data_IF_408910878295
#
_entry.id   IF_408910878295
#
_cell.length_a   1.000
_cell.length_b   1.000
_cell.length_c   1.000
_cell.angle_alpha   90.00
_cell.angle_beta   90.00
_cell.angle_gamma   90.00
#
_symmetry.space_group_name_H-M   'P 1'
#
loop_
_entity.id
_entity.type
_entity.pdbx_description
1 polymer ?
#
# COMPACT_ATOMS: atom_id res chain seq x y z
N UNK A 1 -4.63 10.94 -6.16
CA UNK A 1 -5.03 10.59 -7.65
C UNK A 1 -3.48 10.10 -8.11
N UNK A 2 -2.99 9.10 -7.93
CA UNK A 2 -1.78 8.27 -8.41
C UNK A 2 -2.37 7.23 -9.36
N UNK A 3 -3.01 7.49 -10.28
CA UNK A 3 -3.14 6.50 -11.53
C UNK A 3 -1.71 7.23 -12.22
N UNK A 4 -0.70 6.66 -12.35
CA UNK A 4 0.13 6.70 -13.42
C UNK A 4 -0.48 5.95 -14.32
N UNK A 5 -0.45 5.70 -15.37
CA UNK A 5 -0.26 4.45 -16.51
C UNK A 5 0.91 4.12 -16.39
N UNK A 6 1.49 3.15 -16.23
CA UNK A 6 2.53 2.31 -16.35
C UNK A 6 2.80 2.29 -17.38
N UNK A 7 4.07 3.08 -17.50
CA UNK A 7 5.21 3.33 -18.56
C UNK A 7 5.34 2.15 -19.07
N UNK A 8 5.11 1.36 -20.63
CA UNK A 8 5.69 0.43 -21.50
C UNK A 8 5.18 -1.13 -20.67
N UNK A 9 4.49 -1.46 -20.39
CA UNK A 9 4.36 -2.75 -19.87
C UNK A 9 5.55 -3.84 -20.57
N UNK A 10 6.93 -4.02 -20.46
CA UNK A 10 7.40 -4.94 -20.31
C UNK A 10 7.06 -6.44 -20.59
N UNK A 11 7.26 -7.86 -21.16
CA UNK A 11 6.79 -9.04 -21.16
C UNK A 11 7.43 -10.04 -19.45
N UNK A 12 6.42 -10.65 -18.94
CA UNK A 12 6.64 -11.23 -18.29
C UNK A 12 7.58 -12.20 -18.69
N UNK A 13 8.42 -12.07 -17.39
CA UNK A 13 10.21 -13.64 -18.29
C UNK A 13 9.86 -14.48 -16.88
N UNK A 14 9.82 -14.61 -15.76
CA UNK A 14 9.72 -14.70 -14.29
C UNK A 14 8.81 -14.29 -13.32
N UNK A 15 8.60 -15.58 -12.51
CA UNK A 15 7.30 -15.00 -11.39
C UNK A 15 8.08 -15.72 -10.12
N UNK A 16 8.28 -14.84 -9.19
CA UNK A 16 8.40 -15.09 -7.82
C UNK A 16 7.45 -15.24 -6.45
N UNK A 17 7.62 -15.61 -5.65
CA UNK A 17 6.61 -15.44 -4.39
C UNK A 17 7.22 -14.43 -3.24
N UNK A 18 8.04 -13.85 -3.74
CA UNK A 18 9.29 -13.12 -2.80
C UNK A 18 9.56 -12.00 -3.70
N UNK A 19 9.75 -10.80 -2.80
CA UNK A 19 10.21 -9.39 -4.15
C UNK A 19 11.74 -9.94 -3.96
N UNK A 20 12.48 -10.27 -2.73
CA UNK A 20 13.88 -10.74 -2.79
C UNK A 20 14.35 -11.59 -4.34
N UNK A 21 13.10 -12.45 -4.53
CA UNK A 21 13.57 -13.76 -5.55
C UNK A 21 13.75 -12.94 -6.76
N UNK A 22 12.52 -11.88 -6.81
CA UNK A 22 12.40 -11.00 -7.83
C UNK A 22 13.49 -10.00 -8.07
N UNK A 23 14.18 -9.64 -7.18
CA UNK A 23 15.59 -8.44 -6.68
C UNK A 23 16.84 -9.28 -7.43
N UNK A 24 16.61 -10.41 -7.16
CA UNK A 24 18.28 -11.44 -7.68
C UNK A 24 18.00 -11.66 -9.03
N UNK A 25 17.05 -12.10 -9.67
CA UNK A 25 16.20 -12.35 -11.11
C UNK A 25 17.33 -10.86 -11.65
N UNK A 26 16.44 -10.01 -11.30
CA UNK A 26 16.76 -8.30 -11.48
C UNK A 26 18.85 -8.50 -11.94
N UNK A 27 19.48 -8.59 -10.86
CA UNK A 27 20.37 -8.82 -10.47
C UNK A 27 21.38 -9.06 -11.72
N UNK A 28 21.06 -11.19 -11.73
CA UNK A 28 20.94 -11.60 -12.92
C UNK A 28 21.11 -11.08 -14.30
N UNK A 29 19.81 -10.08 -14.73
CA UNK A 29 19.70 -9.91 -15.34
C UNK A 29 20.36 -8.42 -15.86
N UNK A 30 20.70 -7.96 -15.08
CA UNK A 30 21.64 -6.59 -14.81
C UNK A 30 23.27 -6.76 -15.61
N UNK A 31 23.81 -7.83 -14.79
CA UNK A 31 24.96 -9.48 -15.03
C UNK A 31 25.16 -9.78 -16.83
N UNK A 32 23.71 -10.12 -16.83
CA UNK A 32 23.96 -10.11 -18.56
C UNK A 32 23.62 -9.15 -19.43
N UNK A 33 24.35 -7.93 -18.80
CA UNK A 33 24.36 -6.89 -19.58
C UNK A 33 22.89 -6.41 -20.02
N UNK A 34 21.47 -6.81 -19.63
CA UNK A 34 20.36 -5.93 -19.53
C UNK A 34 20.25 -4.71 -19.39
N UNK A 35 19.93 -3.46 -19.92
CA UNK A 35 19.32 -2.46 -19.62
C UNK A 35 18.39 -2.44 -17.81
N UNK A 36 18.87 -1.67 -17.14
CA UNK A 36 18.13 -1.72 -16.02
C UNK A 36 16.99 -0.88 -16.33
N UNK A 37 16.79 0.13 -17.09
CA UNK A 37 15.85 1.11 -17.50
C UNK A 37 14.60 0.10 -18.46
N UNK A 38 15.36 -1.32 -18.65
CA UNK A 38 14.53 -2.56 -19.58
C UNK A 38 13.19 -3.20 -18.74
N UNK A 39 13.85 -3.36 -17.34
CA UNK A 39 13.40 -4.15 -16.40
C UNK A 39 12.64 -3.70 -15.71
N UNK A 40 11.38 -4.07 -14.92
CA UNK A 40 10.34 -4.35 -14.54
C UNK A 40 10.17 -5.10 -13.23
N UNK A 41 10.18 -4.73 -11.89
CA UNK A 41 8.97 -5.57 -11.09
C UNK A 41 7.82 -5.00 -10.98
N UNK A 42 6.70 -5.86 -11.05
CA UNK A 42 5.14 -6.04 -11.32
C UNK A 42 5.05 -6.89 -10.08
N UNK A 43 4.61 -6.26 -9.08
CA UNK A 43 3.41 -6.99 -8.21
C UNK A 43 2.43 -7.00 -8.54
N UNK A 44 1.77 -7.99 -8.50
CA UNK A 44 0.74 -8.66 -8.59
C UNK A 44 -0.41 -9.59 -7.43
N UNK A 45 -1.58 -8.85 -7.58
CA UNK A 45 -2.38 -9.96 -6.47
C UNK A 45 -2.59 -9.20 -5.06
N UNK A 46 -2.46 -7.50 -5.47
CA UNK A 46 -2.28 -6.64 -4.45
C UNK A 46 -3.41 -6.38 -3.54
N UNK A 47 -2.99 -6.95 -1.81
CA UNK A 47 -4.10 -6.97 -1.62
C UNK A 47 -3.38 -5.76 -0.16
N UNK A 48 -4.87 -4.46 0.01
CA UNK A 48 -4.72 -3.71 1.08
C UNK A 48 -4.81 -4.61 2.30
N UNK A 49 -3.46 -4.45 3.40
CA UNK A 49 -4.18 -4.74 4.90
C UNK A 49 -3.70 -3.82 5.43
N UNK A 50 -4.72 -3.90 6.40
CA UNK A 50 -5.50 -2.58 7.28
C UNK A 50 -4.55 -3.11 8.72
N UNK A 51 -3.50 -2.69 9.10
CA UNK A 51 -2.76 -3.77 10.21
C UNK A 51 -3.02 -2.55 11.40
N UNK A 52 -4.35 -2.97 12.32
CA UNK A 52 -4.63 -2.20 13.89
C UNK A 52 -3.23 -2.01 14.48
N UNK A 53 -2.52 -0.95 14.72
CA UNK A 53 -1.56 -1.00 15.15
C UNK A 53 -1.21 -0.92 16.83
N UNK A 54 -3.00 -0.30 17.22
CA UNK A 54 -3.19 0.01 18.87
C UNK A 54 -4.62 0.46 18.79
N UNK A 55 -4.75 0.58 19.97
CA UNK A 55 -5.82 1.45 20.77
C UNK A 55 -5.50 2.90 20.60
N UNK A 56 -6.48 3.59 19.67
CA UNK A 56 -6.03 5.35 19.52
C UNK A 56 -6.75 5.94 21.36
N UNK A 57 -5.69 6.13 22.26
CA UNK A 57 -6.38 7.07 23.17
C UNK A 57 -4.95 8.03 23.68
N UNK A 58 -6.00 8.86 24.57
CA UNK A 58 -5.32 9.94 25.26
C UNK A 58 -4.12 9.41 25.98
N UNK A 59 -3.96 8.27 26.66
CA UNK A 59 -2.63 8.11 27.09
C UNK A 59 -1.55 7.96 26.00
N UNK A 60 -1.51 6.94 24.71
CA UNK A 60 -0.32 7.36 23.98
C UNK A 60 -0.15 8.59 23.25
N UNK A 61 -1.35 9.42 23.08
CA UNK A 61 -0.88 11.03 22.68
C UNK A 61 -0.12 11.56 23.56
N UNK A 62 -0.08 11.23 24.63
CA UNK A 62 0.41 12.09 25.92
C UNK A 62 2.11 11.85 26.06
N UNK A 63 2.11 10.15 25.75
CA UNK A 63 3.08 10.05 25.87
C UNK A 63 3.88 10.32 24.71
N UNK A 64 3.60 10.17 23.70
CA UNK A 64 4.26 10.86 22.12
C UNK A 64 4.35 12.83 22.39
N UNK A 65 3.65 13.02 23.04
CA UNK A 65 3.78 14.48 23.56
C UNK A 65 5.07 14.65 24.79
N UNK A 66 4.71 14.15 25.12
CA UNK A 66 6.05 13.82 26.46
C UNK A 66 7.27 13.71 25.85
N UNK A 67 7.10 12.78 24.92
CA UNK A 67 8.86 12.49 24.07
C UNK A 67 9.35 13.92 23.73
N UNK A 68 8.01 14.26 22.76
CA UNK A 68 8.60 15.48 21.98
C UNK A 68 8.82 16.76 22.57
N UNK A 69 8.08 17.03 23.98
CA UNK A 69 8.38 17.71 25.29
C UNK A 69 9.22 17.49 25.83
N UNK A 70 10.32 16.22 26.01
CA UNK A 70 11.60 16.90 26.09
C UNK A 70 12.44 17.72 26.15
N UNK A 71 12.72 17.21 24.59
CA UNK A 71 13.29 18.00 23.59
C UNK A 71 13.05 19.21 23.36
N UNK A 72 12.05 20.07 23.29
CA UNK A 72 11.15 21.18 24.11
C UNK A 72 11.82 21.77 25.02
N UNK A 73 11.25 20.98 26.18
CA UNK A 73 11.73 21.07 27.68
C UNK A 73 13.47 21.26 27.96
N UNK A 74 14.10 20.63 27.14
CA UNK A 74 15.53 20.29 27.36
C UNK A 74 15.77 21.66 26.49
N UNK A 75 15.77 22.18 25.31
CA UNK A 75 15.74 23.01 24.19
C UNK A 75 15.77 24.83 25.26
N UNK A 76 14.78 24.47 25.79
CA UNK A 76 14.30 25.90 26.83
C UNK A 76 15.16 25.82 27.75
N UNK A 77 14.65 25.14 28.68
CA UNK A 77 15.92 24.78 29.86
C UNK A 77 17.63 25.15 29.36
N UNK A 78 17.92 24.57 28.32
CA UNK A 78 19.72 24.87 28.14
C UNK A 78 19.69 26.31 28.13
N UNK A 79 18.51 26.73 27.26
CA UNK A 79 18.94 28.68 26.47
C UNK A 79 18.36 29.05 27.92
N UNK A 80 17.51 28.89 29.47
CA UNK A 80 17.65 29.55 30.81
C UNK A 80 18.94 29.70 30.87
N UNK A 81 19.56 27.82 31.35
CA UNK A 81 20.90 28.16 32.38
C UNK A 81 21.98 28.79 31.09
N UNK A 82 21.86 28.93 30.27
CA UNK A 82 23.08 29.86 29.43
C UNK A 82 22.64 30.97 29.68
N UNK A 83 21.75 31.70 29.32
CA UNK A 83 21.29 33.23 29.91
C UNK A 83 21.17 33.15 31.60
N UNK A 84 21.39 32.59 32.31
CA UNK A 84 21.81 32.95 33.54
C UNK A 84 22.56 31.98 34.42
N UNK A 85 23.56 32.41 34.95
CA UNK A 85 24.98 31.78 35.29
C UNK A 85 24.76 31.72 36.96
N UNK A 86 23.89 31.88 37.81
CA UNK A 86 23.52 31.62 38.45
C UNK A 86 22.04 30.54 38.24
N UNK A 87 21.93 30.10 37.94
CA UNK A 87 20.56 29.27 37.49
C UNK A 87 20.91 27.68 38.40
N UNK A 88 19.91 27.18 39.56
CA UNK A 88 20.41 26.43 40.53
C UNK A 88 19.32 25.38 39.54
N UNK A 89 20.39 23.72 39.60
CA UNK A 89 19.87 22.67 39.06
C UNK A 89 18.56 22.23 39.28
N UNK A 90 17.39 22.69 40.41
CA UNK A 90 16.19 22.59 40.36
C UNK A 90 15.38 23.62 39.24
N UNK A 91 16.01 24.87 38.95
CA UNK A 91 15.31 25.53 38.06
C UNK A 91 15.21 24.88 36.47
N UNK A 92 16.38 24.72 36.26
CA UNK A 92 16.36 23.23 35.15
C UNK A 92 15.65 22.15 35.00
N UNK A 93 15.56 21.47 35.99
CA UNK A 93 14.40 20.72 36.37
C UNK A 93 12.94 20.97 35.91
N UNK A 94 12.83 22.21 36.49
CA UNK A 94 11.14 23.20 36.57
C UNK A 94 11.13 22.93 34.93
N UNK A 95 11.86 24.11 34.27
CA UNK A 95 11.61 24.32 32.82
C UNK A 95 11.44 23.54 32.09
N UNK A 96 12.07 21.97 32.09
CA UNK A 96 12.33 20.94 31.49
C UNK A 96 10.81 19.94 31.72
N UNK A 97 10.80 19.85 33.09
CA UNK A 97 9.44 19.73 33.10
C UNK A 97 8.09 20.06 32.68
N UNK A 98 7.87 21.27 32.68
CA UNK A 98 6.68 22.30 32.36
C UNK A 98 6.68 22.21 30.63
N UNK A 99 8.14 22.20 29.62
CA UNK A 99 8.48 21.66 28.66
C UNK A 99 7.81 20.33 28.13
N UNK A 100 7.64 19.42 28.70
CA UNK A 100 7.41 18.04 28.49
C UNK A 100 5.56 18.10 29.00
N UNK A 101 5.05 19.44 30.01
CA UNK A 101 3.80 19.65 30.21
C UNK A 101 3.06 20.04 29.02
N UNK A 102 3.88 20.78 28.50
CA UNK A 102 3.10 21.50 27.29
C UNK A 102 3.06 20.93 26.19
N UNK A 103 4.88 20.18 26.20
CA UNK A 103 4.51 19.14 24.90
C UNK A 103 3.23 17.67 24.72
N UNK A 104 2.98 17.67 26.26
CA UNK A 104 1.80 16.32 26.24
C UNK A 104 0.67 17.26 25.51
N UNK A 105 0.04 18.35 26.70
CA UNK A 105 -1.01 19.09 26.69
C UNK A 105 -1.25 19.45 24.84
N UNK A 106 -0.31 20.05 24.11
CA UNK A 106 -0.10 20.02 22.86
C UNK A 106 -0.94 18.98 22.26
N UNK A 107 -0.28 17.87 22.04
CA UNK A 107 -0.02 16.56 21.26
C UNK A 107 -1.76 16.17 22.21
N UNK A 108 -2.26 16.16 23.01
CA UNK A 108 -3.75 15.85 23.39
C UNK A 108 -4.53 16.37 23.12
N UNK A 109 -4.13 18.18 22.64
CA UNK A 109 -5.27 18.98 21.99
C UNK A 109 -5.35 18.67 20.39
N UNK A 110 -4.25 18.75 19.70
CA UNK A 110 -4.07 18.01 18.53
C UNK A 110 -4.85 16.96 18.14
N UNK A 111 -4.82 15.94 18.95
CA UNK A 111 -5.31 14.26 19.00
C UNK A 111 -6.53 14.75 19.04
N UNK A 112 -7.29 15.44 20.14
CA UNK A 112 -8.70 15.40 19.91
C UNK A 112 -9.57 16.55 19.04
N UNK A 113 -8.61 17.34 18.13
CA UNK A 113 -9.14 17.55 16.99
C UNK A 113 -9.13 16.38 15.80
N UNK A 114 -8.42 15.87 15.96
CA UNK A 114 -8.09 14.38 14.78
C UNK A 114 -8.45 13.40 15.15
N UNK A 115 -9.38 13.35 16.20
CA UNK A 115 -10.06 12.00 16.85
C UNK A 115 -11.52 12.27 16.04
N UNK A 116 -11.68 12.51 15.05
CA UNK A 116 -13.22 12.77 15.51
C UNK A 116 -13.88 11.56 14.55
N UNK A 117 -13.47 10.41 14.02
CA UNK A 117 -14.02 8.96 13.91
C UNK A 117 -13.30 7.56 14.07
N UNK A 118 -12.62 7.69 14.72
CA UNK A 118 -11.82 6.40 14.84
C UNK A 118 -11.38 5.77 16.57
N UNK A 119 -11.14 5.02 16.65
CA UNK A 119 -10.94 4.40 18.37
C UNK A 119 -9.62 3.62 18.06
N UNK A 120 -9.21 3.87 16.68
CA UNK A 120 -8.06 2.50 16.61
C UNK A 120 -6.82 3.68 15.79
N UNK A 121 -5.82 3.31 16.01
CA UNK A 121 -4.71 3.65 15.23
C UNK A 121 -4.57 2.71 13.83
N UNK A 122 -4.60 2.93 12.90
CA UNK A 122 -4.30 2.06 11.77
C UNK A 122 -3.22 2.51 10.76
N UNK A 123 -2.25 0.99 10.35
CA UNK A 123 -0.77 1.75 9.08
C UNK A 123 -1.86 0.87 7.31
N UNK A 124 -2.31 1.29 6.73
CA UNK A 124 -2.78 0.43 5.49
C UNK A 124 -1.08 0.38 4.50
N UNK A 125 -1.28 -0.99 4.60
CA UNK A 125 0.00 -1.72 3.82
C UNK A 125 -0.49 -2.29 2.50
N UNK A 126 0.22 -1.38 1.36
CA UNK A 126 -0.21 -2.82 0.22
C UNK A 126 0.45 -3.61 -0.12
N UNK A 127 0.36 -5.10 -0.20
CA UNK A 127 1.45 -6.02 0.02
C UNK A 127 0.69 -6.97 -1.66
N UNK A 128 1.87 -7.42 -2.78
CA UNK A 128 1.58 -8.46 -3.60
C UNK A 128 1.26 -9.76 -3.11
N UNK A 129 0.95 -10.55 -4.11
CA UNK A 129 0.87 -12.07 -3.55
C UNK A 129 2.10 -12.85 -4.27
N UNK A 130 2.48 -12.17 -5.74
CA UNK A 130 3.24 -12.34 -6.12
C UNK A 130 4.17 -11.23 -6.98
N UNK A 131 5.08 -11.56 -7.32
CA UNK A 131 6.27 -10.50 -8.82
C UNK A 131 7.04 -10.90 -9.80
N UNK A 132 6.20 -10.41 -10.56
CA UNK A 132 6.61 -10.61 -11.83
C UNK A 132 7.59 -10.21 -12.66
N UNK A 133 8.88 -10.41 -13.31
CA UNK A 133 9.58 -9.63 -13.34
C UNK A 133 9.33 -9.77 -15.03
N UNK A 134 9.20 -8.24 -15.02
CA UNK A 134 8.98 -7.83 -16.72
C UNK A 134 10.26 -7.30 -17.63
N UNK A 135 10.41 -8.09 -18.95
CA UNK A 135 11.41 -7.49 -19.68
C UNK A 135 10.62 -6.27 -21.24
N UNK A 136 11.20 -5.09 -21.71
CA UNK A 136 11.20 -4.70 -22.75
C UNK A 136 11.00 -5.24 -23.96
N UNK A 137 10.57 -5.24 -25.33
CA UNK A 137 10.96 -5.88 -26.51
C UNK A 137 11.91 -6.08 -26.71
N UNK A 138 12.99 -4.54 -26.78
CA UNK A 138 13.86 -4.59 -27.45
C UNK A 138 15.04 -5.12 -26.72
N UNK A 139 14.81 -5.66 -25.62
CA UNK A 139 15.76 -6.87 -24.69
C UNK A 139 15.63 -7.94 -24.44
N UNK A 140 14.19 -8.49 -24.97
CA UNK A 140 13.02 -9.61 -24.39
C UNK A 140 13.82 -10.84 -24.50
N UNK A 141 14.43 -10.89 -26.05
CA UNK A 141 15.22 -12.22 -26.17
C UNK A 141 16.99 -12.69 -25.72
N UNK A 142 17.62 -11.44 -25.43
CA UNK A 142 18.04 -11.41 -24.88
C UNK A 142 18.39 -12.03 -23.12
N UNK A 143 17.07 -11.10 -22.55
CA UNK A 143 17.03 -11.77 -20.92
C UNK A 143 16.45 -13.48 -21.08
N UNK A 144 15.42 -13.80 -22.50
CA UNK A 144 15.08 -14.97 -22.45
C UNK A 144 16.53 -16.53 -22.37
N UNK A 145 17.31 -15.51 -23.15
CA UNK A 145 18.94 -16.23 -23.71
C UNK A 145 19.64 -16.18 -22.28
N UNK A 146 19.59 -15.16 -21.59
CA UNK A 146 20.54 -15.32 -19.98
C UNK A 146 19.50 -15.83 -18.98
N UNK A 147 18.31 -16.24 -18.95
CA UNK A 147 17.56 -16.67 -18.10
C UNK A 147 17.51 -17.85 -18.21
N UNK A 148 17.63 -18.81 -19.31
CA UNK A 148 17.47 -20.14 -20.23
C UNK A 148 18.69 -20.78 -19.47
N UNK A 149 19.87 -20.07 -19.41
CA UNK A 149 21.66 -20.34 -19.36
C UNK A 149 21.91 -20.56 -17.91
N UNK A 150 20.95 -20.28 -17.30
CA UNK A 150 20.50 -20.55 -15.53
C UNK A 150 19.94 -21.87 -15.29
N UNK A 151 18.56 -21.78 -15.92
CA UNK A 151 18.01 -23.54 -16.14
C UNK A 151 19.31 -24.53 -16.19
N UNK A 152 19.39 -24.41 -17.40
CA UNK A 152 20.43 -25.55 -17.68
C UNK A 152 22.01 -25.59 -16.96
N UNK A 153 22.42 -24.89 -16.58
CA UNK A 153 23.22 -24.80 -15.83
C UNK A 153 23.09 -25.47 -13.98
N UNK A 154 22.04 -26.20 -14.09
CA UNK A 154 21.18 -27.29 -12.87
C UNK A 154 21.10 -28.03 -13.19
N UNK A 155 22.07 -29.04 -14.27
CA UNK A 155 21.43 -30.22 -14.64
C UNK A 155 22.79 -31.22 -14.59
N UNK A 156 23.08 -31.22 -13.37
CA UNK A 156 24.49 -32.03 -12.29
C UNK A 156 23.66 -33.23 -12.27
N UNK A 157 23.32 -34.08 -12.57
CA UNK A 157 22.11 -35.30 -12.18
C UNK A 157 23.39 -36.56 -11.17
N UNK A 158 23.08 -36.37 -9.85
CA UNK A 158 24.12 -37.98 -9.36
C UNK A 158 22.66 -38.96 -10.17
N UNK A 159 23.25 -40.07 -10.36
CA UNK A 159 22.83 -41.28 -10.91
C UNK A 159 21.61 -41.56 -9.81
N UNK A 160 20.87 -42.48 -10.57
CA UNK A 160 19.90 -43.08 -9.82
C UNK A 160 20.68 -44.63 -9.21
N UNK A 161 20.70 -44.56 -8.22
CA UNK A 161 21.41 -46.16 -7.45
C UNK A 161 19.61 -46.74 -7.43
N UNK A 162 19.63 -47.88 -7.99
CA UNK A 162 18.55 -48.37 -7.90
C UNK A 162 18.02 -49.17 -6.47
N UNK A 163 16.92 -48.31 -5.92
CA UNK A 163 16.41 -48.37 -4.38
C UNK A 163 14.97 -48.98 -4.94
N UNK A 164 14.59 -50.34 -4.31
CA UNK A 164 12.98 -50.44 -4.70
C UNK A 164 12.20 -50.02 -4.18
N UNK A 165 11.27 -49.51 -5.35
CA UNK A 165 9.86 -48.96 -5.34
C UNK A 165 8.71 -49.65 -4.26
N UNK A 166 8.51 -49.14 -3.27
CA UNK A 166 7.35 -49.22 -2.55
C UNK A 166 6.00 -48.73 -2.87
N UNK A 167 5.32 -49.45 -3.69
CA UNK A 167 3.87 -48.38 -4.52
C UNK A 167 3.40 -48.35 -3.03
N UNK A 168 2.89 -46.81 -2.89
CA UNK A 168 1.67 -46.71 -1.76
C UNK A 168 0.37 -46.48 -2.59
N UNK A 169 -0.99 -47.17 -2.10
CA UNK A 169 -1.82 -47.59 -2.39
C UNK A 169 -2.37 -45.60 -3.21
N UNK A 170 -3.00 -45.82 -4.31
CA UNK A 170 -3.66 -44.55 -5.10
C UNK A 170 -4.47 -44.39 -3.94
N UNK A 171 -4.73 -42.73 -4.00
CA UNK A 171 -6.20 -42.44 -3.77
C UNK A 171 -6.74 -41.91 -4.92
N UNK A 172 -8.19 -42.57 -5.16
CA UNK A 172 -9.08 -41.68 -6.01
C UNK A 172 -8.77 -40.05 -6.41
N UNK A 173 -8.78 -39.82 -7.76
CA UNK A 173 -9.07 -38.25 -7.94
C UNK A 173 -10.53 -37.61 -7.41
N UNK A 174 -9.73 -36.40 -6.73
CA UNK A 174 -10.84 -35.65 -5.78
C UNK A 174 -11.46 -34.58 -6.82
N UNK A 175 -12.79 -34.65 -7.10
CA UNK A 175 -13.39 -33.75 -8.33
C UNK A 175 -13.31 -32.19 -8.00
N UNK A 176 -12.79 -31.10 -8.77
CA UNK A 176 -12.98 -30.28 -8.32
C UNK A 176 -14.26 -29.43 -7.23
N UNK A 177 -14.61 -28.57 -6.77
CA UNK A 177 -16.00 -28.30 -5.27
C UNK A 177 -16.85 -27.50 -6.77
N UNK A 178 -18.27 -27.99 -6.93
CA UNK A 178 -19.19 -27.79 -7.54
C UNK A 178 -20.00 -26.61 -6.33
N UNK A 179 -19.57 -25.01 -7.00
CA UNK A 179 -20.56 -24.02 -6.79
C UNK A 179 -22.02 -24.24 -7.01
N UNK A 180 -22.60 -24.60 -6.11
CA UNK A 180 -23.98 -24.54 -5.79
C UNK A 180 -25.22 -23.66 -5.95
N UNK A 181 -25.37 -23.04 -7.15
CA UNK A 181 -26.58 -22.15 -7.15
C UNK A 181 -27.34 -21.41 -6.27
N UNK A 182 -27.46 -22.62 -5.22
CA UNK A 182 -29.03 -22.29 -4.10
C UNK A 182 -27.91 -21.68 -2.69
N UNK A 183 -26.51 -21.08 -2.36
CA UNK A 183 -26.69 -20.79 -1.55
C UNK A 183 -27.08 -19.19 -1.15
N UNK A 184 -27.85 -18.70 -0.78
CA UNK A 184 -27.47 -16.73 -0.14
C UNK A 184 -26.11 -16.42 0.14
N UNK A 185 -26.00 -14.97 -1.02
CA UNK A 185 -24.65 -14.66 -0.53
C UNK A 185 -24.29 -13.38 0.88
N UNK A 186 -23.50 -14.01 1.34
CA UNK A 186 -23.01 -12.97 2.39
C UNK A 186 -22.70 -11.94 2.05
N UNK A 187 -23.03 -11.20 2.91
CA UNK A 187 -23.69 -9.59 3.51
C UNK A 187 -22.68 -8.61 3.00
N UNK A 188 -22.36 -7.75 1.96
CA UNK A 188 -21.27 -7.12 2.30
C UNK A 188 -21.13 -6.11 1.03
N UNK A 189 -21.34 -6.27 -0.15
CA UNK A 189 -21.36 -6.01 -1.27
C UNK A 189 -22.20 -5.43 -1.75
N UNK A 190 -22.24 -3.60 -1.87
CA UNK A 190 -23.07 -3.09 -3.11
C UNK A 190 -23.04 -3.49 -4.10
N UNK A 191 -24.33 -4.26 -4.67
CA UNK A 191 -24.57 -4.19 -6.22
C UNK A 191 -25.24 -3.13 -6.67
N UNK A 192 -24.67 -2.33 -7.26
CA UNK A 192 -25.87 -1.03 -8.20
C UNK A 192 -26.17 -2.01 -8.84
N UNK A 193 -28.13 -1.59 -9.35
CA UNK A 193 -29.08 -2.33 -9.60
C UNK A 193 -28.78 -1.81 -11.03
N UNK A 194 -28.49 -3.10 -12.15
CA UNK A 194 -28.43 -3.14 -13.23
C UNK A 194 -30.25 -2.47 -13.69
N UNK A 195 -30.52 -1.71 -14.82
CA UNK A 195 -31.49 -1.06 -15.27
C UNK A 195 -32.03 -2.12 -15.95
N UNK A 196 -33.24 -2.03 -15.02
CA UNK A 196 -34.68 -3.45 -16.05
C UNK A 196 -34.90 -2.86 -17.29
N UNK A 197 -35.38 -3.95 -18.34
CA UNK A 197 -35.39 -3.88 -19.64
C UNK A 197 -37.30 -3.83 -19.71
N UNK A 198 -37.48 -3.07 -18.73
CA UNK A 198 -39.37 -3.30 -18.62
C UNK A 198 -39.81 -1.84 -18.61
N UNK A 199 -39.18 -0.75 -18.13
CA UNK A 199 -39.10 0.25 -17.82
C UNK A 199 -39.61 1.10 -19.07
N UNK A 200 -41.02 1.20 -19.91
CA UNK A 200 -41.52 2.11 -20.30
C UNK A 200 -40.84 3.90 -20.34
N UNK A 201 -40.51 4.12 -21.46
CA UNK A 201 -39.45 5.41 -21.65
C UNK A 201 -40.50 6.61 -21.12
N UNK A 202 -39.68 7.15 -19.90
CA UNK A 202 -39.98 8.52 -18.89
C UNK A 202 -40.43 9.58 -20.22
N UNK A 203 -41.54 10.38 -20.71
CA UNK A 203 -41.65 11.52 -21.63
C UNK A 203 -40.40 12.17 -21.38
N UNK A 204 -40.58 12.79 -22.78
CA UNK A 204 -38.94 13.77 -22.47
C UNK A 204 -39.85 15.01 -21.40
N UNK A 205 -38.42 15.05 -20.83
CA UNK A 205 -38.70 16.60 -19.75
C UNK A 205 -38.88 17.81 -20.50
N UNK A 206 -39.61 18.68 -20.61
CA UNK A 206 -39.78 20.07 -21.32
C UNK A 206 -38.49 21.09 -21.15
N UNK A 207 -37.95 21.46 -22.65
CA UNK A 207 -36.50 21.65 -22.62
C UNK A 207 -36.80 22.94 -21.84
N UNK A 208 -34.70 23.47 -21.83
CA UNK A 208 -35.36 24.68 -20.85
C UNK A 208 -35.23 25.30 -21.74
N UNK A 209 -36.44 26.78 -21.00
CA UNK A 209 -36.97 28.05 -21.88
C UNK A 209 -35.64 29.28 -21.94
N UNK A 210 -35.38 29.24 -23.22
CA UNK A 210 -34.60 30.24 -23.57
C UNK A 210 -34.22 32.01 -23.18
N UNK A 211 -32.81 32.34 -22.31
CA UNK A 211 -32.86 33.45 -21.61
C UNK A 211 -34.12 34.89 -22.20
N UNK A 212 -34.31 35.24 -21.12
CA UNK A 212 -35.05 36.37 -21.49
C UNK A 212 -34.50 37.88 -21.94
N UNK A 213 -34.65 38.01 -22.97
CA UNK A 213 -34.17 39.65 -23.24
C UNK A 213 -34.10 40.49 -22.62
N UNK A 214 -32.72 41.65 -22.37
CA UNK A 214 -32.89 42.61 -21.36
C UNK A 214 -33.79 43.66 -22.48
N UNK A 215 -34.45 44.69 -20.80
CA UNK A 215 -35.26 45.59 -21.78
C UNK A 215 -34.19 46.47 -22.85
N UNK A 216 -35.16 46.71 -24.47
CA UNK A 216 -34.71 48.00 -24.84
C UNK A 216 -34.77 48.94 -24.15
N UNK A 217 -33.80 49.93 -23.72
CA UNK A 217 -33.74 51.21 -23.25
C UNK A 217 -34.54 51.98 -24.54
N UNK A 218 -35.38 53.52 -24.31
CA UNK A 218 -36.05 54.06 -25.13
C UNK A 218 -35.52 54.77 -25.47
N UNK A 219 -35.59 54.93 -27.10
CA UNK A 219 -34.34 56.20 -27.73
C UNK A 219 -35.34 57.58 -27.79
N UNK A 220 -34.80 58.93 -27.31
CA UNK A 220 -34.80 60.00 -28.57
C UNK A 220 -33.89 60.34 -29.62
#
# INVERSE_FOLDING_TARGET
MMGGTPQQHGETIADYPSYEGAQKAVSKLIEAEIPAKDIAIVGRGLRSVETITGRLGYAAAARTGAINGILLGLLFSAIFVLGNPSAVIQLFIGVMLVGIAIGMLMSIISYSILRRRRDYTSVTQVVADHYEVTVLPRSLQKAREASGRAASSVTTLPAPVAGTAVIPPAVPPQSPPHVSPAEPPRYGERVDPAPDPTAEPAPPAPAPEPPADPPLAPRP
#
